data_IF_156072235160
#
_entry.id   IF_156072235160
#
_cell.length_a   1.000
_cell.length_b   1.000
_cell.length_c   1.000
_cell.angle_alpha   90.00
_cell.angle_beta   90.00
_cell.angle_gamma   90.00
#
_symmetry.space_group_name_H-M   'P 1'
#
loop_
_entity.id
_entity.type
_entity.pdbx_description
1 polymer ?
#
# COMPACT_ATOMS: atom_id res chain seq x y z
N UNK A 1 -19.06 -5.14 18.75
CA UNK A 1 -19.31 -4.53 17.41
C UNK A 1 -18.28 -3.47 17.50
N UNK A 2 -17.11 -4.07 16.70
CA UNK A 2 -16.04 -3.18 16.63
C UNK A 2 -15.42 -2.63 15.08
N UNK A 3 -15.99 -0.59 14.96
CA UNK A 3 -15.81 -0.52 13.48
C UNK A 3 -14.73 -0.92 13.02
N UNK A 4 -14.13 -2.22 12.17
CA UNK A 4 -12.79 -2.16 12.06
C UNK A 4 -13.05 -2.08 10.51
N UNK A 5 -13.38 -0.52 10.23
CA UNK A 5 -13.62 0.21 8.76
C UNK A 5 -12.54 1.07 8.46
N UNK A 6 -11.71 1.49 10.11
CA UNK A 6 -10.67 2.63 9.24
C UNK A 6 -9.08 2.10 9.41
N UNK A 7 -8.71 0.87 8.86
CA UNK A 7 -7.51 0.62 8.88
C UNK A 7 -7.65 -0.13 7.47
N UNK A 8 -7.14 0.66 6.58
CA UNK A 8 -7.02 0.20 5.27
C UNK A 8 -5.36 0.42 4.66
N UNK A 9 -4.62 -0.37 3.83
CA UNK A 9 -3.74 0.20 3.52
C UNK A 9 -3.43 1.78 2.72
N UNK A 10 -4.48 1.98 1.77
CA UNK A 10 -4.58 2.93 0.91
C UNK A 10 -4.50 4.59 2.52
N UNK A 11 -4.80 4.42 3.65
CA UNK A 11 -4.59 5.22 4.56
C UNK A 11 -3.58 5.11 5.50
N UNK A 12 -2.45 4.33 4.84
CA UNK A 12 -1.47 3.86 5.89
C UNK A 12 0.00 4.57 5.39
N UNK A 13 0.86 4.86 6.18
CA UNK A 13 2.08 6.22 5.87
C UNK A 13 2.83 4.96 4.93
N UNK A 14 2.96 4.21 5.10
CA UNK A 14 3.92 3.14 4.64
C UNK A 14 3.10 2.90 2.85
N UNK A 15 1.91 2.86 2.32
CA UNK A 15 1.35 2.57 1.80
C UNK A 15 1.60 3.83 0.32
N UNK A 16 2.08 3.30 -1.11
CA UNK A 16 2.06 4.08 -2.07
C UNK A 16 1.36 3.25 -3.12
N UNK A 17 0.44 4.26 -4.01
CA UNK A 17 -0.75 3.51 -5.00
C UNK A 17 0.48 3.49 -6.04
N UNK A 18 -0.08 2.00 -6.78
CA UNK A 18 0.16 1.60 -7.83
C UNK A 18 -0.55 1.83 -8.88
N UNK A 19 -1.75 0.91 -8.94
CA UNK A 19 -2.55 1.24 -10.09
C UNK A 19 -3.98 1.51 -9.22
N UNK A 20 -4.74 1.14 -9.92
CA UNK A 20 -6.55 0.89 -8.95
C UNK A 20 -7.07 0.77 -7.82
N UNK A 21 -6.12 -0.62 -7.77
CA UNK A 21 -6.58 -1.61 -6.65
C UNK A 21 -5.53 -2.19 -5.41
N UNK A 22 -4.43 -1.66 -6.04
CA UNK A 22 -2.97 -2.36 -5.44
C UNK A 22 -1.95 -1.17 -5.44
N UNK A 23 -1.14 -1.29 -4.12
CA UNK A 23 0.03 -0.07 -3.91
C UNK A 23 1.17 -1.05 -3.65
N UNK A 24 2.26 -0.21 -3.54
CA UNK A 24 3.15 -0.70 -2.81
C UNK A 24 3.30 -0.30 -1.07
N UNK A 25 4.51 -1.63 -0.31
CA UNK A 25 3.81 -1.47 1.08
C UNK A 25 5.51 -1.08 1.76
N UNK A 26 5.73 -0.21 1.40
CA UNK A 26 7.30 0.75 1.91
C UNK A 26 7.63 0.34 3.46
N UNK A 27 7.35 -0.25 4.06
CA UNK A 27 7.39 -0.92 5.51
C UNK A 27 8.52 -1.90 5.33
N UNK A 28 8.52 -2.66 4.37
CA UNK A 28 9.53 -4.27 3.63
C UNK A 28 10.31 -3.06 2.91
N UNK A 29 11.75 -3.72 2.86
CA UNK A 29 12.79 -3.52 2.17
C UNK A 29 12.04 -3.80 0.99
N UNK A 30 12.43 -3.80 -0.65
CA UNK A 30 12.43 -4.20 -1.99
C UNK A 30 12.42 -5.35 -1.72
N UNK A 31 12.31 -6.31 -2.31
CA UNK A 31 12.67 -8.25 -2.56
C UNK A 31 12.79 -8.17 -3.57
N UNK A 32 14.19 -8.49 -4.48
CA UNK A 32 13.84 -9.28 -5.91
C UNK A 32 12.85 -10.09 -6.15
N UNK A 33 12.22 -9.65 -6.89
CA UNK A 33 11.55 -11.51 -7.36
C UNK A 33 11.76 -12.23 -7.64
N UNK A 34 13.34 -12.92 -7.77
CA UNK A 34 13.85 -13.64 -8.32
C UNK A 34 13.68 -14.29 -9.81
N UNK A 35 14.82 -15.52 -9.89
CA UNK A 35 14.76 -15.77 -11.06
C UNK A 35 13.06 -16.47 -11.42
N UNK A 36 12.62 -16.54 -10.88
CA UNK A 36 11.45 -17.53 -10.95
C UNK A 36 9.91 -16.57 -11.60
N UNK A 37 10.07 -15.22 -11.09
CA UNK A 37 9.58 -14.10 -11.45
C UNK A 37 9.23 -14.07 -13.29
N UNK A 38 8.24 -13.84 -13.36
CA UNK A 38 8.32 -13.10 -15.25
C UNK A 38 9.20 -12.59 -15.48
N UNK A 39 9.80 -12.06 -16.83
CA UNK A 39 11.10 -11.70 -17.11
C UNK A 39 10.67 -9.73 -16.68
N UNK A 40 9.68 -9.46 -17.23
CA UNK A 40 8.90 -8.03 -17.13
C UNK A 40 9.04 -7.87 -15.73
N UNK A 41 8.95 -8.48 -14.83
CA UNK A 41 8.73 -8.37 -13.78
C UNK A 41 9.98 -8.89 -12.38
N UNK A 42 11.43 -8.79 -13.71
CA UNK A 42 12.69 -9.17 -13.05
C UNK A 42 13.35 -8.08 -11.98
N UNK A 43 12.64 -7.73 -11.75
CA UNK A 43 13.22 -6.22 -10.72
C UNK A 43 12.86 -6.13 -9.37
N UNK A 44 13.98 -5.49 -8.17
CA UNK A 44 13.47 -5.08 -7.30
C UNK A 44 12.28 -4.38 -7.04
N UNK A 45 11.48 -4.66 -6.08
CA UNK A 45 10.27 -3.80 -6.11
C UNK A 45 9.71 -4.12 -4.07
N UNK A 46 9.15 -3.00 -3.75
CA UNK A 46 8.09 -3.05 -2.97
C UNK A 46 7.13 -3.78 -2.73
N UNK A 47 6.73 -4.78 -1.73
CA UNK A 47 5.50 -6.05 -1.46
C UNK A 47 4.35 -5.10 -1.87
N UNK A 48 3.69 -5.81 -3.29
CA UNK A 48 2.56 -5.16 -3.41
C UNK A 48 1.26 -5.60 -2.66
N UNK A 49 0.05 -4.65 -2.14
CA UNK A 49 -0.70 -5.05 -1.36
C UNK A 49 -2.55 -4.30 -2.05
N UNK A 50 -3.52 -4.96 -1.53
CA UNK A 50 -4.36 -4.65 -2.23
C UNK A 50 -4.79 -3.40 -1.10
N UNK A 51 -5.16 -1.84 -2.04
CA UNK A 51 -6.00 -0.99 -1.09
C UNK A 51 -6.51 -0.89 0.24
N UNK A 52 -7.57 -1.54 0.12
CA UNK A 52 -8.23 -1.85 1.42
C UNK A 52 -8.19 -3.23 2.01
N UNK A 53 -6.44 -3.48 2.01
CA UNK A 53 -6.17 -4.65 3.23
C UNK A 53 -5.48 -3.90 4.56
N UNK A 54 -5.41 -4.93 4.56
CA UNK A 54 -4.41 -4.13 6.64
C UNK A 54 -3.75 -4.91 6.97
N UNK A 55 -2.69 -4.62 7.87
CA UNK A 55 -1.63 -5.75 8.85
C UNK A 55 -1.48 -4.48 9.92
N UNK A 56 -1.28 -5.56 11.25
CA UNK A 56 -0.89 -4.98 12.57
C UNK A 56 0.04 -4.05 12.63
N UNK A 57 0.68 -3.37 11.43
CA UNK A 57 1.69 -2.29 11.33
C UNK A 57 1.14 -1.02 10.54
N UNK A 58 0.08 -1.04 10.36
CA UNK A 58 -1.10 0.01 10.23
C UNK A 58 -0.45 1.66 10.97
N UNK A 59 0.26 2.60 10.29
CA UNK A 59 0.38 3.89 10.78
C UNK A 59 -0.47 4.88 9.88
N UNK A 60 -1.88 5.30 10.26
CA UNK A 60 -2.16 6.38 9.71
C UNK A 60 -1.40 7.08 8.96
N UNK A 61 -2.11 7.62 7.68
CA UNK A 61 -1.37 9.13 7.11
C UNK A 61 -1.35 10.22 8.23
N UNK A 62 -0.23 11.25 8.68
CA UNK A 62 -1.09 12.82 9.39
C UNK A 62 -2.08 12.84 8.70
N UNK A 63 -3.52 13.16 9.70
CA UNK A 63 -4.07 14.20 9.04
C UNK A 63 -4.23 14.93 8.44
N UNK A 64 -3.31 16.07 7.88
CA UNK A 64 -2.65 17.26 7.22
C UNK A 64 -2.77 16.39 5.54
N UNK A 65 -2.47 15.31 5.26
CA UNK A 65 -2.52 14.60 4.06
C UNK A 65 -4.06 13.71 3.28
N UNK A 66 -4.91 13.26 4.66
CA UNK A 66 -6.38 12.61 4.29
C UNK A 66 -7.01 13.47 3.82
N UNK A 67 -7.17 15.41 3.75
CA UNK A 67 -7.99 16.05 2.93
C UNK A 67 -7.60 16.22 1.37
N UNK A 68 -6.50 15.22 1.23
CA UNK A 68 -6.40 15.76 -1.11
C UNK A 68 -6.82 14.41 -1.60
N UNK A 69 -6.93 13.20 -0.92
CA UNK A 69 -6.83 12.12 -2.20
C UNK A 69 -8.48 11.77 -2.09
N UNK A 70 -9.59 12.92 -1.42
CA UNK A 70 -11.29 12.84 -1.61
C UNK A 70 -11.31 13.73 -2.94
N UNK A 71 -10.68 14.71 -3.81
CA UNK A 71 -11.13 15.26 -5.00
C UNK A 71 -9.99 15.02 -6.04
N UNK A 72 -10.98 13.96 -7.08
CA UNK A 72 -11.42 14.34 -8.32
C UNK A 72 -12.42 14.39 -8.72
N UNK A 73 -12.53 15.55 -9.41
CA UNK A 73 -13.91 15.67 -9.87
C UNK A 73 -14.17 15.52 -11.65
#
# INVERSE_FOLDING_TARGET
>A
MSLSTEHACEHCRYYTLADALTGNCHRFPPVFAGASSPRETHHWRFPAVGNHAWCGEFLPLPEAQMSSIGATI
#
